data_IF_131823968337
#
_entry.id   IF_131823968337
#
_cell.length_a   1.000
_cell.length_b   1.000
_cell.length_c   1.000
_cell.angle_alpha   90.00
_cell.angle_beta   90.00
_cell.angle_gamma   90.00
#
_symmetry.space_group_name_H-M   'P 1'
#
loop_
_entity.id
_entity.type
_entity.pdbx_description
1 polymer ?
#
# COMPACT_ATOMS: atom_id res chain seq x y z
N UNK A 1 8.66 -0.62 -69.38
CA UNK A 1 7.09 -1.00 -69.13
C UNK A 1 7.02 -1.49 -67.75
N UNK A 2 8.23 -1.15 -67.07
CA UNK A 2 7.30 -2.12 -65.51
C UNK A 2 8.38 -0.97 -64.29
N UNK A 3 7.96 0.34 -64.13
CA UNK A 3 8.05 0.73 -63.04
C UNK A 3 6.64 1.55 -62.42
N UNK A 4 6.43 1.12 -61.43
CA UNK A 4 5.47 1.05 -60.67
C UNK A 4 4.77 0.14 -59.57
N UNK A 5 5.01 0.77 -58.13
CA UNK A 5 4.54 0.41 -56.91
C UNK A 5 5.38 -0.21 -55.81
N UNK A 6 5.89 1.19 -55.21
CA UNK A 6 5.83 1.31 -54.21
C UNK A 6 5.13 2.87 -53.70
N UNK A 7 4.18 2.14 -53.45
CA UNK A 7 3.35 3.11 -52.94
C UNK A 7 3.88 2.72 -51.09
N UNK A 8 4.20 4.21 -50.56
CA UNK A 8 4.53 4.30 -49.36
C UNK A 8 3.70 3.75 -47.93
N UNK A 9 3.90 2.56 -47.52
CA UNK A 9 3.65 2.34 -46.05
C UNK A 9 4.01 3.45 -45.39
N UNK A 10 3.49 4.08 -45.28
CA UNK A 10 3.26 5.52 -44.14
C UNK A 10 3.31 4.91 -43.05
N UNK A 11 4.11 4.31 -42.20
CA UNK A 11 3.79 3.33 -40.62
C UNK A 11 3.64 4.35 -40.11
N UNK A 12 2.17 4.65 -39.09
CA UNK A 12 1.60 5.74 -38.54
C UNK A 12 2.75 5.81 -37.37
N UNK A 13 2.66 7.26 -37.12
CA UNK A 13 3.30 7.76 -36.56
C UNK A 13 2.66 7.23 -34.86
N UNK A 14 3.40 6.25 -34.21
CA UNK A 14 2.67 6.19 -32.83
C UNK A 14 2.63 7.24 -32.02
N UNK A 15 1.44 7.85 -32.02
CA UNK A 15 1.17 8.97 -31.39
C UNK A 15 2.34 8.84 -29.78
N UNK A 16 3.44 9.96 -29.51
CA UNK A 16 3.93 9.42 -28.44
C UNK A 16 2.81 9.26 -27.34
N UNK A 17 3.27 8.14 -26.06
CA UNK A 17 2.34 8.14 -25.03
C UNK A 17 1.92 8.91 -23.93
N UNK A 18 0.82 8.85 -24.15
CA UNK A 18 0.46 10.17 -22.99
C UNK A 18 1.00 9.75 -21.46
N UNK A 19 1.22 11.29 -21.17
CA UNK A 19 2.22 11.39 -19.91
C UNK A 19 0.96 10.64 -18.67
N UNK A 20 0.01 11.00 -18.79
CA UNK A 20 -1.17 9.82 -17.36
C UNK A 20 -0.49 8.73 -17.85
N UNK A 21 -0.73 8.00 -19.20
CA UNK A 21 -0.52 6.59 -19.54
C UNK A 21 0.82 5.96 -19.03
N UNK A 22 1.45 6.95 -18.93
CA UNK A 22 3.31 6.91 -18.53
C UNK A 22 3.17 6.47 -17.29
N UNK A 23 2.68 7.37 -16.36
CA UNK A 23 1.79 7.38 -14.95
C UNK A 23 1.62 6.47 -14.49
N UNK A 24 0.43 5.72 -14.98
CA UNK A 24 -0.26 4.55 -14.59
C UNK A 24 0.57 3.10 -14.88
N UNK A 25 1.29 3.65 -15.78
CA UNK A 25 2.29 2.36 -16.22
C UNK A 25 3.46 2.15 -14.76
N UNK A 26 3.73 3.11 -14.47
CA UNK A 26 4.51 3.13 -13.52
C UNK A 26 4.37 2.89 -12.23
N UNK A 27 2.74 3.45 -11.83
CA UNK A 27 2.27 3.00 -10.63
C UNK A 27 1.80 1.73 -10.72
N UNK A 28 1.47 1.07 -11.79
CA UNK A 28 1.35 -0.53 -11.60
C UNK A 28 2.45 -1.24 -11.30
N UNK A 29 3.83 -1.01 -12.44
CA UNK A 29 5.12 -1.36 -12.36
C UNK A 29 5.78 -1.44 -10.80
N UNK A 30 5.73 -0.64 -10.23
CA UNK A 30 6.30 -0.21 -8.90
C UNK A 30 5.06 -1.12 -7.86
N UNK A 31 3.78 -1.48 -8.27
CA UNK A 31 2.43 -1.91 -6.77
C UNK A 31 3.21 -3.66 -7.42
N UNK A 32 3.87 -3.85 -8.32
CA UNK A 32 3.98 -5.61 -8.80
C UNK A 32 5.39 -5.36 -8.28
N UNK A 33 6.63 -4.39 -8.02
CA UNK A 33 7.74 -4.45 -7.27
C UNK A 33 7.30 -4.62 -5.48
N UNK A 34 6.56 -3.82 -5.21
CA UNK A 34 6.18 -4.04 -3.44
C UNK A 34 5.62 -5.06 -3.11
N UNK A 35 5.11 -5.82 -4.08
CA UNK A 35 4.39 -7.19 -3.99
C UNK A 35 5.56 -8.32 -3.87
N UNK A 36 6.41 -8.54 -4.94
CA UNK A 36 6.97 -9.24 -5.19
C UNK A 36 8.33 -9.52 -4.17
N UNK A 37 8.77 -8.23 -3.84
CA UNK A 37 9.94 -7.65 -3.19
C UNK A 37 9.07 -7.83 -1.57
N UNK A 38 7.98 -8.20 -1.43
CA UNK A 38 6.79 -8.40 0.04
C UNK A 38 7.21 -7.15 0.67
N UNK A 39 7.47 -6.29 0.42
CA UNK A 39 7.52 -4.39 1.09
C UNK A 39 6.04 -4.20 1.77
N UNK A 40 4.91 -4.45 1.39
CA UNK A 40 3.57 -4.52 1.35
C UNK A 40 2.80 -5.17 1.85
N UNK A 41 2.89 -6.76 1.17
CA UNK A 41 2.13 -8.27 1.34
C UNK A 41 3.28 -9.08 1.64
N UNK A 42 3.27 -9.75 2.89
CA UNK A 42 4.41 -10.95 3.14
C UNK A 42 4.06 -11.63 1.73
N UNK A 43 4.86 -12.34 1.53
CA UNK A 43 4.78 -13.40 0.07
C UNK A 43 3.90 -14.93 0.74
N UNK A 44 2.56 -14.43 0.01
CA UNK A 44 1.15 -15.66 0.14
C UNK A 44 1.94 -16.84 0.06
N UNK A 45 1.81 -17.96 0.99
CA UNK A 45 2.61 -19.42 0.48
C UNK A 45 1.50 -19.50 -0.85
N UNK A 46 0.02 -19.51 -1.16
CA UNK A 46 -0.33 -19.65 -2.19
C UNK A 46 0.10 -19.40 -3.93
N UNK A 47 0.67 -18.19 -3.26
CA UNK A 47 1.07 -17.81 -4.91
C UNK A 47 2.46 -18.84 -5.92
N UNK A 48 3.08 -19.73 -4.64
CA UNK A 48 4.69 -20.34 -5.42
C UNK A 48 3.92 -22.06 -4.58
N UNK A 49 3.48 -22.10 -4.65
CA UNK A 49 2.43 -23.70 -5.07
C UNK A 49 2.29 -24.07 -6.69
N UNK A 50 3.26 -23.85 -7.15
CA UNK A 50 2.82 -23.89 -9.02
C UNK A 50 3.26 -25.45 -8.97
N UNK A 51 4.00 -26.43 -8.30
CA UNK A 51 4.05 -27.91 -8.39
C UNK A 51 3.29 -28.40 -7.37
N UNK A 52 2.63 -29.48 -7.78
CA UNK A 52 1.13 -30.34 -7.27
C UNK A 52 1.91 -30.61 -5.90
N UNK A 53 1.45 -30.72 -5.27
CA UNK A 53 1.40 -31.73 -4.23
C UNK A 53 0.59 -31.18 -2.35
N UNK A 54 -0.74 -30.93 -2.93
CA UNK A 54 -1.57 -30.68 -1.68
C UNK A 54 -1.82 -32.00 -0.37
N UNK A 55 -0.26 -31.83 0.16
CA UNK A 55 -0.84 -32.43 1.62
C UNK A 55 -1.68 -31.81 2.55
N UNK A 56 -2.66 -32.42 2.26
CA UNK A 56 -3.75 -31.82 3.68
C UNK A 56 -3.23 -32.98 5.00
N UNK A 57 -2.70 -31.38 5.92
CA UNK A 57 -2.53 -31.45 7.03
C UNK A 57 -4.03 -31.75 7.92
N UNK A 58 -5.03 -32.44 7.57
CA UNK A 58 -5.91 -33.03 8.35
C UNK A 58 -5.56 -34.44 8.73
N UNK A 59 -5.10 -34.15 10.22
CA UNK A 59 -4.54 -35.77 10.68
C UNK A 59 -5.43 -35.76 12.52
N UNK A 60 -6.08 -36.21 12.77
CA UNK A 60 -7.37 -36.02 13.68
C UNK A 60 -6.01 -36.75 15.15
N UNK A 61 -5.64 -35.56 15.60
CA UNK A 61 -5.13 -36.32 17.45
C UNK A 61 -5.93 -37.89 17.98
N UNK A 62 -5.02 -38.75 17.24
CA UNK A 62 -5.95 -40.03 17.94
C UNK A 62 -5.88 -39.78 19.75
N UNK A 63 -6.47 -39.64 20.41
CA UNK A 63 -6.77 -39.85 21.88
C UNK A 63 -6.87 -40.80 21.90
N UNK A 64 -5.68 -41.56 22.70
CA UNK A 64 -5.72 -42.77 22.97
C UNK A 64 -6.54 -42.73 25.06
N UNK A 65 -7.39 -42.97 25.34
CA UNK A 65 -8.18 -42.71 26.28
C UNK A 65 -7.72 -44.38 27.25
N UNK A 66 -6.98 -43.82 28.24
CA UNK A 66 -6.61 -44.54 29.33
C UNK A 66 -5.82 -43.68 29.96
N UNK A 67 -6.56 -43.37 31.41
CA UNK A 67 -5.98 -42.91 32.93
C UNK A 67 -6.41 -41.71 33.30
N UNK A 68 -7.59 -41.51 34.16
CA UNK A 68 -8.39 -40.55 34.35
C UNK A 68 -7.15 -39.50 35.50
N UNK A 69 -6.56 -40.01 36.11
CA UNK A 69 -6.28 -40.02 37.77
C UNK A 69 -4.72 -39.21 38.01
N UNK A 70 -3.88 -38.72 37.00
CA UNK A 70 -2.78 -38.09 36.69
C UNK A 70 -2.85 -36.67 36.44
N UNK A 71 -3.75 -35.99 36.08
CA UNK A 71 -3.38 -34.82 34.89
C UNK A 71 -4.06 -33.55 36.01
N UNK A 72 -3.19 -33.09 37.07
CA UNK A 72 -3.80 -31.79 38.23
C UNK A 72 -2.32 -31.12 38.73
N UNK A 73 -1.44 -31.36 38.65
CA UNK A 73 -0.44 -30.57 38.71
C UNK A 73 0.53 -30.10 37.78
N UNK A 74 0.00 -30.06 36.61
CA UNK A 74 1.53 -29.17 35.30
C UNK A 74 0.39 -28.31 34.63
N UNK A 75 -0.43 -27.62 35.03
CA UNK A 75 -1.00 -26.35 34.54
C UNK A 75 -0.42 -24.74 35.14
N UNK A 76 1.26 -24.86 35.07
CA UNK A 76 1.41 -23.59 35.30
C UNK A 76 2.19 -23.19 34.25
N UNK A 77 1.84 -21.88 34.01
CA UNK A 77 2.78 -21.22 33.18
C UNK A 77 3.48 -21.46 32.05
N UNK A 78 2.99 -22.17 30.82
CA UNK A 78 3.49 -21.44 29.70
C UNK A 78 2.53 -20.65 29.02
N UNK A 79 3.64 -19.51 28.35
CA UNK A 79 3.25 -18.31 28.18
C UNK A 79 2.98 -18.57 26.35
N UNK A 80 2.23 -18.96 26.21
CA UNK A 80 2.24 -18.99 24.79
C UNK A 80 2.05 -17.92 24.09
N UNK A 81 2.77 -16.52 23.94
CA UNK A 81 2.58 -15.62 23.19
C UNK A 81 4.05 -15.64 23.10
N UNK A 82 5.18 -16.11 23.32
CA UNK A 82 6.47 -15.97 23.19
C UNK A 82 6.49 -16.90 21.60
N UNK A 83 5.99 -18.38 22.00
CA UNK A 83 5.74 -19.17 20.87
C UNK A 83 5.62 -18.71 19.19
N UNK A 84 3.75 -18.00 19.75
CA UNK A 84 4.15 -17.69 18.23
C UNK A 84 4.66 -16.81 17.36
N UNK A 85 5.78 -15.79 18.02
CA UNK A 85 6.32 -14.99 17.55
C UNK A 85 7.61 -15.76 17.08
N UNK A 86 8.30 -16.81 17.89
CA UNK A 86 8.95 -17.27 17.10
C UNK A 86 9.20 -18.37 16.14
N UNK A 87 7.85 -19.03 16.37
CA UNK A 87 7.39 -19.71 15.82
C UNK A 87 6.82 -18.73 13.59
N UNK A 88 6.62 -17.89 14.30
CA UNK A 88 6.40 -16.60 12.81
C UNK A 88 7.49 -16.38 12.21
N UNK A 89 8.65 -15.93 12.98
CA UNK A 89 9.49 -15.67 12.23
C UNK A 89 11.09 -16.91 11.85
N UNK A 90 10.77 -18.32 12.39
CA UNK A 90 10.80 -19.44 11.54
C UNK A 90 9.93 -19.76 10.79
N UNK A 91 8.74 -19.57 10.29
CA UNK A 91 8.29 -19.75 9.21
C UNK A 91 7.99 -18.68 7.76
N UNK A 92 8.67 -17.54 8.16
CA UNK A 92 8.77 -16.66 7.32
C UNK A 92 10.64 -17.03 6.60
N UNK A 93 11.53 -17.41 7.07
CA UNK A 93 12.88 -18.30 6.52
C UNK A 93 12.30 -19.13 6.04
N UNK A 94 11.47 -19.76 5.64
CA UNK A 94 10.76 -21.26 4.88
C UNK A 94 10.42 -20.35 3.63
N UNK A 95 10.57 -19.09 3.15
CA UNK A 95 9.56 -18.70 2.28
C UNK A 95 10.98 -18.78 1.13
N UNK A 96 10.55 -19.08 0.14
CA UNK A 96 11.37 -19.16 -1.43
C UNK A 96 10.72 -17.93 -1.94
N UNK A 97 11.77 -17.11 -2.15
CA UNK A 97 12.02 -16.00 -3.25
C UNK A 97 12.00 -16.75 -5.09
N UNK A 98 11.49 -15.91 -5.70
CA UNK A 98 11.96 -16.26 -6.91
C UNK A 98 13.11 -15.14 -7.81
N UNK A 99 14.18 -15.38 -7.92
CA UNK A 99 15.07 -14.40 -8.23
C UNK A 99 15.04 -13.68 -9.48
N UNK A 100 14.05 -14.43 -10.63
CA UNK A 100 14.25 -13.63 -11.92
C UNK A 100 12.66 -12.92 -11.75
N UNK A 101 12.08 -13.20 -10.65
CA UNK A 101 11.00 -12.43 -10.55
C UNK A 101 11.44 -11.15 -10.21
N UNK A 102 12.26 -11.09 -9.29
CA UNK A 102 12.84 -9.75 -8.56
C UNK A 102 13.51 -8.87 -9.79
N UNK A 103 14.41 -9.37 -10.17
CA UNK A 103 15.32 -9.00 -11.12
C UNK A 103 14.23 -8.48 -12.80
N UNK A 104 13.20 -9.03 -12.62
CA UNK A 104 12.24 -8.46 -14.02
C UNK A 104 11.25 -7.35 -13.53
N UNK A 105 10.63 -7.61 -12.40
CA UNK A 105 9.78 -6.48 -11.75
C UNK A 105 10.92 -5.23 -11.69
N UNK A 106 11.39 -5.44 -10.69
CA UNK A 106 12.76 -4.38 -10.22
C UNK A 106 13.05 -3.65 -11.70
N UNK A 107 14.01 -4.28 -12.65
CA UNK A 107 14.37 -3.58 -14.12
C UNK A 107 12.78 -2.67 -14.74
N UNK A 108 11.98 -3.61 -14.73
CA UNK A 108 10.60 -3.38 -15.39
C UNK A 108 10.37 -1.99 -14.73
N UNK A 109 9.99 -2.01 -13.32
CA UNK A 109 9.80 -0.71 -12.69
C UNK A 109 10.79 0.36 -13.20
N UNK A 110 12.13 0.10 -13.05
CA UNK A 110 12.90 1.53 -13.21
C UNK A 110 12.79 1.90 -14.46
N UNK A 111 12.50 1.35 -15.55
CA UNK A 111 12.06 1.23 -17.13
C UNK A 111 11.12 2.25 -16.99
N UNK A 112 10.21 1.55 -16.31
CA UNK A 112 8.96 2.48 -16.65
C UNK A 112 8.97 3.78 -15.76
N UNK A 113 9.58 3.97 -15.04
CA UNK A 113 9.92 5.36 -14.27
C UNK A 113 10.60 6.31 -14.89
N UNK A 114 11.85 5.81 -15.45
CA UNK A 114 12.65 6.58 -16.46
C UNK A 114 12.21 6.95 -17.79
N UNK A 115 11.33 6.06 -18.44
CA UNK A 115 10.46 6.41 -19.50
C UNK A 115 8.82 7.70 -19.03
N UNK A 116 8.89 7.67 -17.84
CA UNK A 116 7.94 8.51 -17.25
C UNK A 116 8.74 9.69 -16.45
N UNK A 117 9.61 9.82 -16.25
CA UNK A 117 10.67 10.55 -16.13
C UNK A 117 11.27 11.90 -17.46
N UNK A 118 11.02 10.80 -18.53
CA UNK A 118 11.52 11.90 -19.41
C UNK A 118 10.01 12.36 -20.17
N UNK A 119 8.78 12.06 -19.76
CA UNK A 119 7.83 12.43 -20.06
C UNK A 119 7.01 13.47 -19.38
N UNK A 120 7.61 13.30 -18.26
CA UNK A 120 7.15 14.32 -17.12
C UNK A 120 7.09 15.75 -17.29
N UNK A 121 6.08 16.73 -16.59
CA UNK A 121 6.73 18.05 -16.39
C UNK A 121 7.36 18.41 -15.63
N UNK A 122 7.98 19.53 -16.30
CA UNK A 122 9.32 19.87 -15.68
C UNK A 122 9.97 19.33 -14.50
N UNK A 123 10.86 18.19 -14.48
CA UNK A 123 11.60 17.92 -13.28
C UNK A 123 13.04 18.80 -13.34
N UNK A 124 13.21 19.58 -11.89
CA UNK A 124 14.91 20.20 -11.97
C UNK A 124 15.89 19.09 -12.04
N UNK A 125 16.67 19.21 -12.73
CA UNK A 125 18.10 18.37 -13.07
C UNK A 125 18.84 18.43 -11.74
N UNK A 126 18.70 18.63 -10.67
CA UNK A 126 19.17 17.95 -9.31
C UNK A 126 17.51 16.30 -8.93
N UNK A 127 16.79 16.93 -9.16
CA UNK A 127 15.72 15.58 -8.80
C UNK A 127 16.18 14.57 -10.08
N UNK A 128 16.55 14.59 -11.47
CA UNK A 128 16.64 13.85 -12.41
C UNK A 128 18.10 13.39 -12.13
N UNK A 129 19.36 14.19 -11.38
CA UNK A 129 20.48 13.32 -11.20
C UNK A 129 20.21 12.67 -9.77
N UNK A 130 19.55 12.89 -9.06
CA UNK A 130 18.87 11.98 -7.52
C UNK A 130 18.34 11.02 -8.61
N UNK A 131 17.35 11.04 -8.74
CA UNK A 131 16.41 9.85 -9.50
C UNK A 131 17.87 8.54 -10.21
N UNK A 132 18.72 9.42 -10.99
CA UNK A 132 19.27 8.61 -11.75
C UNK A 132 20.36 7.81 -11.37
N UNK A 133 20.88 8.88 -9.47
CA UNK A 133 22.31 7.63 -8.75
C UNK A 133 20.78 7.01 -7.73
N UNK A 134 20.14 7.00 -7.75
CA UNK A 134 19.12 6.43 -6.83
C UNK A 134 18.61 4.63 -7.56
N UNK A 135 18.87 4.72 -8.62
CA UNK A 135 18.21 4.03 -10.01
C UNK A 135 19.50 2.91 -10.18
N UNK A 136 20.85 3.81 -10.25
CA UNK A 136 22.19 3.26 -10.40
C UNK A 136 22.88 2.39 -9.09
N UNK A 137 22.32 2.73 -7.94
CA UNK A 137 22.23 1.67 -6.74
C UNK A 137 21.68 0.44 -6.44
N UNK A 138 20.18 0.38 -7.18
CA UNK A 138 19.45 -0.47 -7.23
C UNK A 138 20.11 -1.34 -8.44
N UNK A 139 20.15 -0.87 -9.68
CA UNK A 139 21.09 -1.57 -10.32
C UNK A 139 22.40 -2.37 -9.97
N UNK A 140 23.17 -2.04 -9.27
CA UNK A 140 24.47 -2.21 -9.03
C UNK A 140 24.09 -3.36 -7.92
N UNK A 141 23.07 -3.15 -6.99
CA UNK A 141 22.56 -4.80 -6.34
C UNK A 141 21.98 -5.32 -6.68
N UNK A 142 21.09 -5.16 -7.66
CA UNK A 142 20.85 -6.44 -8.08
C UNK A 142 21.43 -7.06 -9.30
N UNK A 143 22.68 -6.40 -9.91
CA UNK A 143 24.06 -7.00 -10.58
C UNK A 143 24.48 -8.14 -9.47
N UNK A 144 24.98 -7.45 -8.32
CA UNK A 144 25.60 -8.49 -7.39
C UNK A 144 24.67 -9.07 -6.83
N UNK A 145 23.12 -9.41 -6.63
CA UNK A 145 22.19 -10.36 -6.43
C UNK A 145 22.34 -11.70 -7.23
N UNK A 146 22.23 -11.26 -8.87
CA UNK A 146 22.32 -11.99 -9.61
C UNK A 146 23.89 -12.66 -9.44
N UNK A 147 24.69 -11.89 -9.61
CA UNK A 147 26.19 -12.93 -9.64
C UNK A 147 26.08 -13.99 -8.63
N UNK A 148 25.77 -13.39 -7.03
CA UNK A 148 26.24 -14.22 -6.39
C UNK A 148 25.06 -15.23 -5.85
N UNK A 149 24.06 -15.39 -6.65
CA UNK A 149 22.82 -16.19 -6.88
C UNK A 149 23.07 -17.55 -8.12
N UNK A 150 24.18 -17.12 -9.21
CA UNK A 150 24.05 -17.47 -10.28
C UNK A 150 25.28 -19.30 -9.91
N UNK A 151 24.17 -20.27 -10.31
CA UNK A 151 24.78 -22.07 -9.81
C UNK A 151 25.74 -21.74 -11.07
N UNK A 152 27.16 -21.73 -10.59
CA UNK A 152 28.21 -22.11 -11.86
C UNK A 152 27.95 -23.44 -12.06
N UNK A 153 27.35 -23.78 -13.46
CA UNK A 153 27.44 -25.28 -14.70
C UNK A 153 29.17 -25.85 -14.13
N UNK A 154 29.57 -25.71 -13.33
CA UNK A 154 31.35 -26.20 -13.15
C UNK A 154 31.45 -27.70 -13.22
N UNK A 155 30.43 -28.64 -12.92
CA UNK A 155 30.67 -29.69 -12.97
C UNK A 155 29.45 -30.77 -13.79
N UNK A 156 29.89 -31.22 -15.05
CA UNK A 156 29.75 -31.96 -15.77
C UNK A 156 28.27 -32.53 -16.65
N UNK A 157 27.31 -32.06 -17.32
CA UNK A 157 26.24 -32.55 -17.94
C UNK A 157 26.29 -32.17 -18.81
N UNK A 158 26.53 -32.64 -19.82
CA UNK A 158 26.74 -32.58 -21.33
C UNK A 158 25.84 -31.55 -22.03
N UNK A 159 26.24 -30.37 -23.10
CA UNK A 159 26.08 -30.34 -24.41
C UNK A 159 24.64 -29.75 -24.68
N UNK A 160 23.39 -30.55 -24.38
CA UNK A 160 22.13 -29.94 -24.80
C UNK A 160 21.50 -29.25 -23.84
N UNK A 161 21.65 -28.58 -23.10
CA UNK A 161 20.66 -27.95 -22.09
C UNK A 161 20.95 -26.49 -23.25
N UNK A 162 19.20 -26.11 -22.93
CA UNK A 162 19.11 -24.87 -23.97
C UNK A 162 19.36 -23.53 -22.96
N UNK A 163 20.60 -22.61 -23.63
CA UNK A 163 20.93 -21.58 -23.34
C UNK A 163 19.92 -20.37 -21.93
N UNK A 164 20.50 -20.78 -20.63
CA UNK A 164 19.46 -20.72 -19.80
C UNK A 164 20.82 -20.84 -18.05
N UNK A 165 21.05 -19.47 -17.44
CA UNK A 165 21.18 -19.65 -16.34
C UNK A 165 20.52 -19.99 -15.09
N UNK A 166 21.22 -20.80 -14.32
CA UNK A 166 20.16 -21.48 -13.37
C UNK A 166 20.87 -20.68 -11.81
N UNK A 167 19.57 -20.27 -10.96
CA UNK A 167 19.76 -19.87 -10.05
C UNK A 167 19.75 -20.05 -8.40
N UNK A 168 20.30 -19.96 -7.47
CA UNK A 168 20.24 -20.28 -6.27
C UNK A 168 18.71 -19.99 -5.70
N UNK A 169 18.29 -20.98 -4.72
CA UNK A 169 16.71 -20.71 -4.15
C UNK A 169 17.07 -19.31 -2.88
N UNK A 170 16.35 -18.26 -3.07
CA UNK A 170 16.57 -17.59 -1.87
C UNK A 170 15.59 -17.42 -0.98
N UNK A 171 16.39 -17.15 0.39
CA UNK A 171 15.36 -17.19 1.26
C UNK A 171 14.65 -15.89 1.66
N UNK A 172 13.82 -15.69 1.79
CA UNK A 172 12.98 -14.50 1.91
C UNK A 172 13.33 -13.49 2.88
N UNK A 173 14.16 -14.59 3.76
CA UNK A 173 14.86 -13.36 5.27
C UNK A 173 16.19 -13.30 5.18
N UNK A 174 16.95 -13.21 3.67
CA UNK A 174 18.29 -13.32 3.08
C UNK A 174 18.24 -12.25 2.77
N UNK A 175 17.07 -11.40 1.90
CA UNK A 175 17.10 -10.33 0.93
C UNK A 175 16.77 -9.10 1.64
N UNK A 176 16.81 -8.67 2.79
CA UNK A 176 16.53 -7.49 3.98
C UNK A 176 17.35 -6.51 3.62
N UNK A 177 18.45 -6.42 3.22
CA UNK A 177 19.67 -5.61 2.84
C UNK A 177 19.06 -5.01 0.91
N UNK A 178 18.94 -6.06 0.28
CA UNK A 178 18.25 -5.53 -0.88
C UNK A 178 16.86 -4.83 -0.67
N UNK A 179 16.02 -5.61 -0.06
CA UNK A 179 14.23 -4.62 -0.25
C UNK A 179 14.70 -3.07 0.84
N UNK A 180 15.40 -2.93 1.56
CA UNK A 180 15.86 -1.75 2.60
C UNK A 180 16.36 -0.86 0.91
N UNK A 181 17.46 -1.31 0.36
CA UNK A 181 18.23 -0.03 -0.83
C UNK A 181 16.84 0.31 -1.86
N UNK A 182 15.91 -0.94 -1.90
CA UNK A 182 14.70 -1.06 -3.19
C UNK A 182 13.59 0.05 -2.82
N UNK A 183 13.53 -0.22 -1.23
CA UNK A 183 12.96 0.72 -0.26
C UNK A 183 13.13 2.17 -0.20
N UNK A 184 14.76 2.59 -0.55
CA UNK A 184 14.67 3.60 -0.29
C UNK A 184 15.22 4.47 -1.68
N UNK A 185 15.18 3.51 -3.12
CA UNK A 185 15.15 3.78 -4.40
C UNK A 185 13.58 4.36 -4.79
N UNK A 186 12.67 3.67 -3.76
CA UNK A 186 10.97 3.77 -4.37
C UNK A 186 10.89 5.25 -3.66
N UNK A 187 11.33 5.64 -2.46
CA UNK A 187 11.06 6.95 -1.33
C UNK A 187 11.94 7.86 -2.58
N UNK A 188 13.27 7.80 -3.21
CA UNK A 188 13.73 8.93 -3.90
C UNK A 188 12.51 9.22 -4.81
N UNK A 189 12.35 8.32 -5.60
CA UNK A 189 11.21 8.18 -6.65
C UNK A 189 9.90 8.99 -6.26
N UNK A 190 9.59 9.17 -5.21
CA UNK A 190 8.72 9.60 -4.62
C UNK A 190 8.24 10.90 -4.44
N UNK A 191 10.06 11.30 -3.94
CA UNK A 191 10.05 12.93 -3.25
C UNK A 191 10.51 13.30 -4.55
N UNK A 192 11.02 12.80 -5.45
CA UNK A 192 11.63 13.69 -6.88
C UNK A 192 11.09 13.87 -7.97
N UNK A 193 9.86 12.34 -8.04
CA UNK A 193 9.30 12.37 -9.12
C UNK A 193 7.90 12.58 -9.23
N UNK A 194 7.06 12.53 -8.35
CA UNK A 194 5.67 12.15 -7.62
C UNK A 194 5.31 13.13 -7.05
N UNK A 195 6.07 13.83 -6.01
CA UNK A 195 5.57 14.89 -5.53
C UNK A 195 5.56 16.32 -6.12
N UNK A 196 6.31 16.92 -6.82
CA UNK A 196 6.17 17.78 -7.98
C UNK A 196 4.79 17.56 -8.83
N UNK A 197 4.23 16.37 -8.59
CA UNK A 197 2.67 16.89 -9.94
C UNK A 197 1.90 15.75 -9.39
N UNK A 198 1.40 16.41 -7.82
CA UNK A 198 0.63 16.85 -6.62
C UNK A 198 -0.39 17.64 -7.16
N UNK A 199 -0.26 18.70 -8.04
CA UNK A 199 -1.29 19.93 -8.67
C UNK A 199 -2.58 19.17 -9.00
N UNK A 200 -2.30 18.06 -9.92
CA UNK A 200 -3.31 17.14 -10.73
C UNK A 200 -4.37 16.45 -10.00
N UNK A 201 -3.67 15.77 -8.93
CA UNK A 201 -4.36 15.05 -8.09
C UNK A 201 -5.23 15.84 -7.08
N UNK A 202 -4.50 16.85 -7.19
CA UNK A 202 -5.16 17.80 -5.59
C UNK A 202 -6.31 18.67 -6.13
N UNK A 203 -6.61 18.26 -7.56
CA UNK A 203 -8.21 18.56 -8.26
C UNK A 203 -8.88 17.90 -7.82
N UNK A 204 -8.24 16.44 -7.91
CA UNK A 204 -9.55 15.31 -7.17
C UNK A 204 -10.34 15.71 -5.82
N UNK A 205 -9.53 15.99 -4.98
CA UNK A 205 -9.88 16.25 -3.41
C UNK A 205 -10.63 17.08 -3.42
N UNK A 206 -9.77 18.64 -4.25
CA UNK A 206 -11.04 19.53 -4.13
C UNK A 206 -12.45 19.59 -4.89
N UNK A 207 -12.41 18.84 -6.07
CA UNK A 207 -13.99 17.95 -6.64
C UNK A 207 -14.68 17.12 -5.51
N UNK A 208 -14.29 16.32 -5.02
CA UNK A 208 -14.72 15.46 -4.22
C UNK A 208 -15.11 16.26 -2.87
N UNK A 209 -14.43 17.13 -2.44
CA UNK A 209 -14.98 18.04 -0.97
C UNK A 209 -15.97 18.91 -1.41
N UNK A 210 -15.72 19.59 -2.90
CA UNK A 210 -16.84 20.60 -3.53
C UNK A 210 -18.20 19.86 -3.68
N UNK A 211 -17.68 18.74 -4.32
CA UNK A 211 -19.22 17.23 -4.79
C UNK A 211 -20.21 17.28 -3.52
N UNK A 212 -19.08 16.43 -2.48
CA UNK A 212 -19.75 16.21 -1.31
C UNK A 212 -20.72 17.37 -0.67
N UNK A 213 -19.97 19.04 -0.54
CA UNK A 213 -20.99 19.60 0.05
C UNK A 213 -22.23 20.64 -0.78
N UNK A 214 -22.26 19.70 -2.19
CA UNK A 214 -23.48 20.04 -2.79
C UNK A 214 -24.47 19.16 -3.12
N UNK A 215 -23.71 18.05 -2.41
CA UNK A 215 -25.26 16.85 -2.34
C UNK A 215 -25.70 16.82 -1.04
N UNK A 216 -24.58 17.47 -0.06
CA UNK A 216 -25.59 17.64 1.06
C UNK A 216 -26.42 19.25 0.88
N UNK A 217 -26.12 20.26 0.47
CA UNK A 217 -27.34 20.82 0.48
C UNK A 217 -28.03 20.74 -0.36
N UNK A 218 -28.43 19.88 -1.17
CA UNK A 218 -29.60 19.24 -2.18
C UNK A 218 -30.61 18.52 -1.16
N UNK A 219 -30.29 17.73 -0.40
CA UNK A 219 -31.16 16.65 0.37
C UNK A 219 -31.56 17.62 1.67
N UNK A 220 -30.60 18.67 2.37
CA UNK A 220 -31.84 19.48 3.12
C UNK A 220 -32.68 20.61 2.39
N UNK A 221 -33.48 19.96 1.66
CA UNK A 221 -34.53 21.13 1.42
C UNK A 221 -35.68 21.60 2.36
N UNK A 222 -35.73 22.28 2.87
CA UNK A 222 -36.22 24.04 3.67
C UNK A 222 -35.94 24.98 3.30
N UNK A 223 -37.00 25.74 2.65
CA UNK A 223 -36.43 26.77 1.59
C UNK A 223 -37.25 27.98 2.63
N UNK A 224 -35.78 28.77 2.50
CA UNK A 224 -35.35 29.97 2.69
C UNK A 224 -34.00 30.34 2.10
N UNK A 225 -33.93 31.02 0.83
CA UNK A 225 -32.70 31.49 0.12
C UNK A 225 -32.05 32.39 1.21
N UNK A 226 -31.21 31.86 2.13
CA UNK A 226 -30.16 32.41 2.82
C UNK A 226 -29.08 32.61 2.00
N UNK A 227 -28.62 33.29 1.17
CA UNK A 227 -27.53 33.42 0.25
C UNK A 227 -26.24 33.16 0.95
N UNK A 228 -25.75 31.99 1.21
CA UNK A 228 -24.52 31.62 2.19
C UNK A 228 -23.32 32.01 1.10
N UNK A 229 -23.03 33.02 1.43
CA UNK A 229 -21.49 33.29 0.59
C UNK A 229 -20.63 32.23 1.29
N UNK A 230 -20.59 31.39 0.38
CA UNK A 230 -19.28 30.98 -0.87
C UNK A 230 -18.07 30.65 0.03
N UNK A 231 -17.55 30.35 1.04
CA UNK A 231 -16.56 29.68 1.69
C UNK A 231 -16.62 28.08 1.34
N UNK A 232 -16.00 27.73 0.56
CA UNK A 232 -15.54 26.68 0.25
C UNK A 232 -14.82 26.17 2.29
N UNK A 233 -15.83 25.15 2.41
CA UNK A 233 -15.39 25.18 3.85
C UNK A 233 -15.09 23.26 3.86
N UNK A 234 -13.87 23.30 4.39
CA UNK A 234 -13.22 21.95 4.34
C UNK A 234 -14.18 20.90 5.29
N UNK A 235 -14.06 19.65 5.05
CA UNK A 235 -15.04 18.71 5.86
C UNK A 235 -14.67 18.92 7.25
N UNK A 236 -15.50 19.23 7.89
CA UNK A 236 -15.26 18.91 9.53
C UNK A 236 -13.97 18.09 10.02
N UNK A 237 -14.00 16.70 9.52
CA UNK A 237 -12.80 15.63 9.88
C UNK A 237 -11.41 16.71 9.55
N UNK A 238 -11.04 17.45 8.78
CA UNK A 238 -9.61 17.66 8.73
C UNK A 238 -9.51 19.30 9.43
N UNK A 239 -10.49 19.71 10.00
CA UNK A 239 -10.43 21.26 10.73
C UNK A 239 -10.21 20.76 11.87
N UNK A 240 -8.85 20.81 12.79
CA UNK A 240 -8.66 20.53 14.06
C UNK A 240 -9.67 21.48 14.98
N UNK A 241 -9.62 22.59 14.51
CA UNK A 241 -11.20 23.48 15.55
C UNK A 241 -12.28 22.97 15.12
N UNK A 242 -12.52 21.75 14.74
CA UNK A 242 -13.96 21.35 14.55
C UNK A 242 -14.06 20.20 15.90
N UNK A 243 -12.85 19.57 16.53
CA UNK A 243 -13.04 18.26 17.49
C UNK A 243 -11.84 18.00 18.33
N UNK A 244 -12.07 18.02 19.05
CA UNK A 244 -11.23 18.37 20.70
C UNK A 244 -10.64 16.92 21.01
N UNK A 245 -9.45 16.73 20.87
CA UNK A 245 -8.63 15.68 21.45
C UNK A 245 -9.12 14.78 22.53
N UNK A 246 -9.30 13.54 22.71
CA UNK A 246 -9.45 12.67 23.65
C UNK A 246 -8.47 13.24 25.12
N UNK A 247 -9.26 12.43 25.83
CA UNK A 247 -8.15 12.97 27.56
C UNK A 247 -6.34 12.10 27.40
N UNK A 248 -6.37 11.61 26.47
CA UNK A 248 -4.93 11.05 26.47
C UNK A 248 -4.30 12.13 25.19
N UNK A 249 -4.98 12.80 24.65
CA UNK A 249 -4.17 13.80 23.84
C UNK A 249 -4.12 13.39 22.30
N UNK A 250 -4.90 12.21 22.02
CA UNK A 250 -4.92 11.46 20.35
C UNK A 250 -6.59 12.15 20.08
N UNK A 251 -6.73 11.83 18.81
CA UNK A 251 -7.98 11.88 17.66
C UNK A 251 -9.01 11.34 18.47
N UNK A 252 -10.02 11.70 19.01
CA UNK A 252 -11.36 11.25 19.19
C UNK A 252 -11.98 10.26 18.28
N UNK A 253 -12.74 9.22 18.92
CA UNK A 253 -13.34 8.26 18.02
C UNK A 253 -14.41 8.83 17.03
N UNK A 254 -14.74 9.81 17.10
CA UNK A 254 -16.07 11.10 16.71
C UNK A 254 -15.44 10.82 15.02
N UNK A 255 -14.64 11.84 15.11
CA UNK A 255 -13.61 12.27 14.34
C UNK A 255 -12.97 10.98 13.57
N UNK A 256 -12.46 10.00 13.94
CA UNK A 256 -12.29 8.95 12.90
C UNK A 256 -13.65 8.65 12.83
N UNK A 257 -14.46 8.77 12.99
CA UNK A 257 -15.70 7.86 12.50
C UNK A 257 -16.22 8.71 11.13
N UNK A 258 -15.91 10.42 11.36
CA UNK A 258 -16.31 11.12 10.20
C UNK A 258 -15.31 11.34 9.12
N UNK A 259 -14.05 10.84 9.56
CA UNK A 259 -12.67 10.63 8.15
C UNK A 259 -13.18 9.37 8.05
N UNK A 260 -13.84 7.93 8.13
CA UNK A 260 -14.03 6.49 7.86
C UNK A 260 -14.87 6.70 7.14
N UNK A 261 -16.28 7.48 7.27
CA UNK A 261 -17.54 7.72 6.65
C UNK A 261 -17.14 8.64 5.49
N UNK A 262 -16.31 9.73 5.50
CA UNK A 262 -16.01 10.00 4.26
C UNK A 262 -15.22 9.17 3.18
N UNK A 263 -14.13 8.53 3.44
CA UNK A 263 -13.58 7.93 2.57
C UNK A 263 -14.37 6.63 2.40
N UNK A 264 -15.11 5.85 2.79
CA UNK A 264 -15.98 4.84 2.60
C UNK A 264 -16.37 4.42 1.29
N UNK A 265 -16.30 3.13 0.54
CA UNK A 265 -16.97 3.34 -0.23
C UNK A 265 -18.70 3.21 -0.37
N UNK A 266 -19.31 4.01 -1.17
CA UNK A 266 -20.87 3.94 -1.19
C UNK A 266 -21.57 2.69 -1.11
N UNK A 267 -21.24 1.77 -1.83
CA UNK A 267 -21.84 0.54 -2.01
C UNK A 267 -21.55 -0.23 -0.88
N UNK A 268 -21.02 0.47 0.26
CA UNK A 268 -20.92 -0.44 1.61
C UNK A 268 -21.77 0.37 2.54
N UNK A 269 -22.14 -0.42 3.77
CA UNK A 269 -23.15 -0.38 4.64
C UNK A 269 -22.22 0.87 5.68
N UNK A 270 -23.52 2.06 6.23
CA UNK A 270 -22.64 2.61 6.80
C UNK A 270 -22.54 2.04 8.33
N UNK A 271 -21.05 2.73 8.89
CA UNK A 271 -20.42 2.50 10.22
C UNK A 271 -20.93 3.13 11.12
N UNK A 272 -21.45 2.12 12.71
CA UNK A 272 -21.92 3.03 13.49
C UNK A 272 -21.31 4.20 14.06
N UNK A 273 -22.26 4.83 14.71
CA UNK A 273 -21.47 5.87 15.31
C UNK A 273 -21.10 5.73 16.93
N UNK A 274 -19.39 5.91 17.15
CA UNK A 274 -19.30 5.29 18.36
C UNK A 274 -19.88 5.94 19.06
N UNK A 275 -20.27 7.90 19.42
CA UNK A 275 -21.44 8.00 20.37
C UNK A 275 -22.53 7.05 20.48
N UNK A 276 -23.43 6.69 19.73
CA UNK A 276 -24.08 6.25 19.84
C UNK A 276 -24.28 4.06 19.94
N UNK A 277 -23.22 4.23 19.43
CA UNK A 277 -23.11 2.70 19.20
C UNK A 277 -21.44 1.97 18.83
N UNK A 278 -20.73 2.32 20.60
CA UNK A 278 -19.25 1.85 20.37
C UNK A 278 -18.76 0.48 19.75
N UNK A 279 -19.90 -0.60 20.21
CA UNK A 279 -19.56 -2.06 20.02
C UNK A 279 -19.84 -2.47 18.42
N UNK A 280 -20.99 -1.83 17.99
CA UNK A 280 -20.91 -1.91 16.58
C UNK A 280 -20.38 -0.98 15.41
N UNK A 281 -19.51 -0.06 16.55
CA UNK A 281 -18.42 0.60 15.58
C UNK A 281 -17.23 -0.13 15.48
N UNK A 282 -16.84 -0.51 16.88
CA UNK A 282 -15.99 -2.00 16.77
C UNK A 282 -16.10 -2.79 16.11
N UNK A 283 -17.21 -3.28 15.86
CA UNK A 283 -17.82 -4.52 14.85
C UNK A 283 -17.49 -4.50 13.60
N UNK A 284 -17.83 -3.24 13.28
CA UNK A 284 -17.80 -2.96 12.11
C UNK A 284 -16.28 -2.52 11.44
N UNK A 285 -15.10 -2.67 12.54
CA UNK A 285 -14.24 -2.54 11.96
C UNK A 285 -13.03 -3.78 12.12
N UNK A 286 -13.48 -4.72 12.85
CA UNK A 286 -12.80 -5.42 13.57
C UNK A 286 -11.62 -6.19 12.45
N UNK A 287 -12.43 -7.12 11.33
CA UNK A 287 -11.58 -7.66 10.44
C UNK A 287 -11.10 -6.69 9.05
N UNK A 288 -10.53 -5.59 9.08
CA UNK A 288 -9.82 -4.85 8.93
C UNK A 288 -10.29 -4.37 7.48
N UNK A 289 -11.38 -4.94 6.89
CA UNK A 289 -11.95 -4.72 5.67
C UNK A 289 -12.29 -3.42 4.99
N UNK A 290 -12.87 -3.12 5.92
CA UNK A 290 -13.27 -1.13 6.34
C UNK A 290 -11.94 -0.58 5.99
N UNK A 291 -11.17 -1.16 6.67
CA UNK A 291 -10.08 -0.02 6.82
C UNK A 291 -8.91 0.07 5.76
N UNK A 292 -9.18 -1.41 5.28
CA UNK A 292 -8.34 -1.31 3.73
C UNK A 292 -8.49 -0.03 2.69
N UNK A 293 -10.28 -0.77 2.42
CA UNK A 293 -10.81 0.17 1.57
C UNK A 293 -10.64 1.49 1.85
N UNK A 294 -11.24 2.05 3.27
CA UNK A 294 -10.76 3.37 3.19
C UNK A 294 -9.56 4.06 3.14
N UNK A 295 -8.60 3.47 3.52
CA UNK A 295 -6.72 3.70 3.45
C UNK A 295 -6.86 3.66 2.08
N UNK A 296 -7.32 3.07 0.80
CA UNK A 296 -7.01 2.76 -0.60
C UNK A 296 -7.43 3.85 -1.41
N UNK A 297 -8.80 4.15 -0.82
CA UNK A 297 -9.54 5.37 -1.24
C UNK A 297 -8.97 6.47 -0.52
N UNK A 298 -8.52 7.15 0.71
CA UNK A 298 -7.80 7.61 1.00
C UNK A 298 -6.67 8.20 0.08
N UNK A 299 -5.67 7.32 -0.31
CA UNK A 299 -4.13 7.34 -0.64
C UNK A 299 -4.44 7.70 -2.44
N UNK A 300 -5.85 7.09 -2.71
CA UNK A 300 -6.06 7.42 -3.93
C UNK A 300 -6.47 8.90 -4.40
N UNK A 301 -6.50 9.88 -3.68
CA UNK A 301 -6.52 11.18 -3.34
C UNK A 301 -5.41 11.84 -2.65
N UNK A 302 -4.20 11.52 -2.31
CA UNK A 302 -2.81 11.45 -1.87
C UNK A 302 -2.21 11.83 -3.18
N UNK A 303 -1.29 12.76 -3.36
CA UNK A 303 -0.33 13.00 -3.62
C UNK A 303 1.15 11.55 -3.92
N UNK A 304 0.85 10.61 -3.49
CA UNK A 304 1.63 9.46 -3.81
C UNK A 304 0.52 8.06 -3.80
N UNK A 305 0.07 7.76 -4.75
CA UNK A 305 -1.32 6.55 -5.19
C UNK A 305 -0.27 5.46 -4.86
N UNK A 306 0.80 5.25 -4.50
CA UNK A 306 1.24 3.59 -4.40
C UNK A 306 1.24 3.24 -2.76
N UNK A 307 1.56 1.98 -2.68
CA UNK A 307 1.58 1.65 -1.38
C UNK A 307 -0.10 1.00 -0.69
N UNK A 308 -1.22 0.90 -2.14
CA UNK A 308 -2.33 0.13 -1.73
C UNK A 308 -2.01 -0.82 -1.32
N UNK A 309 -3.37 -1.69 -0.85
CA UNK A 309 -3.41 -2.74 -0.29
C UNK A 309 -4.16 -3.68 -1.35
N UNK A 310 -3.61 -4.14 -2.44
CA UNK A 310 -3.90 -5.06 -3.55
C UNK A 310 -4.77 -6.22 -2.97
N UNK A 311 -4.62 -6.96 -1.98
CA UNK A 311 -4.75 -8.21 -1.46
C UNK A 311 -5.73 -7.92 -0.33
N UNK A 312 -7.29 -7.56 -0.25
CA UNK A 312 -8.13 -7.42 0.37
C UNK A 312 -9.31 -8.90 0.99
N UNK A 313 -9.15 -9.56 1.92
CA UNK A 313 -10.04 -10.65 1.78
C UNK A 313 -11.60 -10.25 2.15
N UNK A 314 -12.48 -10.34 1.14
CA UNK A 314 -13.91 -9.91 1.66
C UNK A 314 -14.92 -11.02 2.17
N UNK A 315 -14.11 -11.97 2.67
CA UNK A 315 -14.25 -13.39 3.09
C UNK A 315 -14.09 -13.62 4.49
N UNK A 316 -14.51 -12.61 4.96
CA UNK A 316 -14.01 -12.61 6.55
C UNK A 316 -14.40 -13.39 8.11
N UNK A 317 -15.43 -14.11 7.40
CA UNK A 317 -16.02 -15.26 8.52
C UNK A 317 -14.79 -16.01 9.13
N UNK A 318 -13.42 -16.39 8.47
CA UNK A 318 -12.59 -16.75 8.97
C UNK A 318 -11.37 -15.80 9.55
N UNK A 319 -11.54 -16.15 10.47
CA UNK A 319 -10.74 -15.27 11.62
C UNK A 319 -9.11 -14.75 10.74
N UNK A 320 -8.44 -15.94 10.69
CA UNK A 320 -7.23 -15.49 9.96
C UNK A 320 -7.40 -14.54 8.79
N UNK A 321 -8.02 -14.83 7.94
CA UNK A 321 -8.60 -13.59 6.55
C UNK A 321 -8.58 -12.43 7.29
N UNK A 322 -9.20 -12.17 8.33
CA UNK A 322 -9.48 -10.90 9.21
C UNK A 322 -7.85 -10.48 9.57
N UNK A 323 -7.39 -11.54 10.29
CA UNK A 323 -5.62 -10.89 10.44
C UNK A 323 -5.24 -10.50 9.63
N UNK A 324 -4.89 -11.33 8.09
CA UNK A 324 -4.70 -10.68 7.41
C UNK A 324 -4.57 -9.24 6.23
N UNK A 325 -6.35 -8.92 6.45
CA UNK A 325 -6.58 -7.80 6.17
C UNK A 325 -5.62 -6.74 6.87
N UNK A 326 -5.98 -6.94 8.73
CA UNK A 326 -5.00 -5.67 9.51
C UNK A 326 -3.37 -5.66 9.09
N UNK A 327 -2.90 -7.25 8.83
CA UNK A 327 -1.22 -7.40 8.23
C UNK A 327 -1.08 -6.27 7.42
N UNK A 328 -1.94 -6.50 5.98
CA UNK A 328 -1.87 -6.00 5.02
C UNK A 328 -1.72 -4.19 5.16
N UNK A 329 -3.27 -3.76 5.93
CA UNK A 329 -3.11 -2.47 6.20
C UNK A 329 -1.90 -1.99 7.03
N UNK A 330 -1.73 -2.66 7.99
CA UNK A 330 -0.43 -2.11 8.88
C UNK A 330 1.21 -2.20 7.88
N UNK A 331 1.26 -3.08 7.51
CA UNK A 331 2.72 -2.94 6.38
C UNK A 331 2.28 -2.20 5.45
N UNK A 332 1.25 -1.51 4.48
CA UNK A 332 0.89 -0.25 4.20
C UNK A 332 1.40 0.80 4.46
N UNK A 333 0.50 0.89 5.86
CA UNK A 333 0.78 2.10 6.62
C UNK A 333 2.50 2.25 6.93
N UNK A 334 2.66 1.28 6.67
CA UNK A 334 4.52 1.25 7.20
C UNK A 334 5.10 1.89 6.50
N UNK A 335 5.00 1.21 4.84
CA UNK A 335 5.54 1.64 4.12
C UNK A 335 5.19 3.42 3.81
N UNK A 336 3.78 3.74 3.78
CA UNK A 336 3.03 4.93 3.45
C UNK A 336 3.21 6.40 4.34
N UNK A 337 2.87 5.59 5.37
CA UNK A 337 2.63 6.99 6.76
C UNK A 337 3.89 6.81 7.46
N UNK A 338 5.20 5.74 7.00
CA UNK A 338 6.10 5.76 8.20
C UNK A 338 5.75 5.18 9.40
N UNK A 339 4.98 4.57 9.71
CA UNK A 339 5.03 3.72 11.05
C UNK A 339 5.66 2.77 11.48
N UNK A 340 6.50 3.37 12.83
CA UNK A 340 7.32 2.72 13.35
C UNK A 340 6.53 2.13 14.35
N UNK A 341 6.70 0.57 13.99
CA UNK A 341 5.67 -0.60 15.01
C UNK A 341 6.76 -1.56 15.95
N UNK A 342 6.88 -1.19 17.05
CA UNK A 342 7.61 -2.25 18.03
C UNK A 342 6.97 -3.73 17.50
N UNK A 343 8.01 -4.38 17.15
CA UNK A 343 8.06 -5.82 16.91
C UNK A 343 6.99 -6.48 18.43
N UNK A 344 5.85 -7.21 17.82
CA UNK A 344 5.29 -7.92 18.87
C UNK A 344 4.47 -7.42 19.78
N UNK A 345 3.90 -6.00 19.14
CA UNK A 345 3.46 -5.25 20.14
C UNK A 345 1.57 -5.30 19.17
N UNK A 346 1.75 -5.71 17.72
CA UNK A 346 0.22 -5.89 17.45
C UNK A 346 0.14 -7.03 16.96
N UNK A 347 -1.26 -7.58 17.50
CA UNK A 347 -1.93 -8.88 17.63
C UNK A 347 -3.47 -8.94 16.64
N UNK A 348 -3.16 -8.92 15.28
CA UNK A 348 -4.32 -9.16 13.84
C UNK A 348 -5.17 -9.95 14.82
N UNK A 349 -5.04 -10.74 15.14
CA UNK A 349 -6.07 -12.19 15.29
C UNK A 349 -6.47 -11.65 17.09
N UNK A 350 -5.90 -10.79 18.10
CA UNK A 350 -6.50 -10.59 19.30
C UNK A 350 -8.04 -9.38 18.59
N UNK A 351 -7.38 -8.52 17.90
CA UNK A 351 -8.14 -7.41 16.92
C UNK A 351 -10.01 -7.92 16.56
N UNK A 352 -9.43 -9.34 15.63
CA UNK A 352 -10.76 -9.71 15.15
C UNK A 352 -11.25 -10.67 16.17
N UNK A 353 -10.77 -11.28 16.72
CA UNK A 353 -11.67 -11.75 18.19
C UNK A 353 -12.39 -10.85 19.17
N UNK A 354 -11.89 -9.80 19.03
CA UNK A 354 -12.60 -8.42 19.84
C UNK A 354 -12.19 -9.24 21.22
N UNK A 355 -10.93 -9.42 22.10
CA UNK A 355 -10.42 -9.39 23.29
C UNK A 355 -10.35 -8.02 23.57
N UNK A 356 -10.08 -7.91 24.87
CA UNK A 356 -9.75 -6.57 25.47
C UNK A 356 -8.66 -6.60 25.03
N UNK A 357 -7.39 -7.02 24.68
CA UNK A 357 -6.50 -6.36 24.11
C UNK A 357 -6.01 -5.97 22.46
N UNK A 358 -7.26 -6.91 21.85
CA UNK A 358 -7.39 -6.26 20.67
C UNK A 358 -8.48 -5.49 20.35
N UNK A 359 -9.39 -5.04 21.42
CA UNK A 359 -10.31 -3.78 21.11
C UNK A 359 -9.69 -2.54 21.55
N UNK A 360 -8.57 -3.13 22.27
CA UNK A 360 -7.29 -1.62 22.82
C UNK A 360 -6.77 -1.27 21.49
N UNK A 361 -5.92 -2.28 21.35
CA UNK A 361 -5.00 -1.89 19.98
C UNK A 361 -6.12 -1.20 18.73
N UNK A 362 -7.30 -2.14 18.34
CA UNK A 362 -7.82 -1.23 17.10
C UNK A 362 -8.23 -0.17 17.34
N UNK A 363 -8.76 0.86 18.37
CA UNK A 363 -8.77 1.93 18.91
C UNK A 363 -7.45 2.51 18.56
N UNK A 364 -6.38 2.18 19.16
CA UNK A 364 -4.99 2.78 19.11
C UNK A 364 -4.45 2.67 17.64
N UNK A 365 -4.78 1.85 16.84
CA UNK A 365 -4.20 1.93 15.45
C UNK A 365 -4.98 2.58 14.38
N UNK A 366 -6.66 2.29 15.12
CA UNK A 366 -7.55 3.25 14.13
C UNK A 366 -7.14 4.76 14.45
N UNK A 367 -6.94 5.77 15.97
CA UNK A 367 -6.20 6.83 15.87
C UNK A 367 -5.00 7.15 15.07
N UNK A 368 -4.12 5.77 14.85
CA UNK A 368 -2.87 6.57 14.44
C UNK A 368 -3.13 6.93 12.97
N UNK A 369 -3.84 5.95 12.29
CA UNK A 369 -3.88 5.13 11.32
C UNK A 369 -4.51 6.94 10.85
N UNK A 370 -5.65 7.47 11.37
CA UNK A 370 -6.68 8.56 11.28
C UNK A 370 -5.95 9.99 11.46
N UNK A 371 -5.14 9.54 12.44
CA UNK A 371 -4.27 11.14 12.75
C UNK A 371 -3.51 11.47 11.85
N UNK A 372 -2.50 10.06 11.13
CA UNK A 372 -1.54 10.29 9.77
C UNK A 372 -2.11 10.29 8.68
N UNK A 373 -3.34 10.22 8.47
CA UNK A 373 -4.25 10.59 7.13
C UNK A 373 -4.28 11.49 7.25
N UNK A 374 -5.01 12.32 8.68
CA UNK A 374 -5.20 14.08 8.78
C UNK A 374 -4.04 14.55 8.70
N UNK A 375 -2.96 14.48 8.83
CA UNK A 375 -1.27 15.51 8.68
C UNK A 375 -1.37 15.25 7.25
N UNK A 376 -0.74 14.03 6.44
CA UNK A 376 -0.60 14.00 5.33
C UNK A 376 -1.81 14.71 4.47
N UNK A 377 -3.29 14.67 4.64
CA UNK A 377 -4.08 15.90 3.90
C UNK A 377 -4.25 17.17 3.70
N UNK A 378 -3.29 17.65 5.42
CA UNK A 378 -3.37 18.91 5.29
C UNK A 378 -1.92 18.96 5.34
N UNK A 379 -1.21 18.49 4.53
CA UNK A 379 0.02 18.67 4.31
C UNK A 379 0.19 18.93 2.46
N UNK A 380 -0.74 17.88 2.13
CA UNK A 380 -1.17 18.42 0.58
C UNK A 380 -2.07 19.46 0.60
N UNK A 381 -2.85 20.10 1.58
CA UNK A 381 -3.36 21.46 1.14
C UNK A 381 -2.42 22.89 1.17
N UNK A 382 -1.34 22.35 2.19
CA UNK A 382 -0.93 23.69 2.96
C UNK A 382 0.42 23.78 1.43
N UNK A 383 1.08 22.68 1.19
CA UNK A 383 2.00 23.30 -0.17
C UNK A 383 1.14 23.68 -1.78
N UNK A 384 -0.31 23.86 -1.21
CA UNK A 384 -0.75 24.63 -2.48
C UNK A 384 -0.59 25.96 -1.90
N UNK A 385 -0.67 26.14 -1.03
CA UNK A 385 -0.85 27.83 -0.22
C UNK A 385 0.58 28.55 -0.64
N UNK A 386 1.48 27.93 -0.61
CA UNK A 386 3.08 28.06 -0.55
C UNK A 386 3.76 27.83 -2.31
N UNK A 387 2.85 27.55 -2.74
CA UNK A 387 3.34 27.69 -4.63
C UNK A 387 3.10 29.24 -4.78
N UNK A 388 4.00 30.03 -5.62
CA UNK A 388 3.89 31.47 -5.82
C UNK A 388 3.03 31.07 -6.79
N UNK A 389 1.84 31.80 -7.21
CA UNK A 389 1.24 32.22 -8.37
C UNK A 389 1.96 32.47 -9.42
N UNK A 390 2.22 31.40 -10.31
CA UNK A 390 3.49 31.83 -11.24
C UNK A 390 2.85 32.94 -12.58
N UNK A 391 3.50 33.87 -12.65
CA UNK A 391 3.48 35.15 -13.34
C UNK A 391 2.68 34.80 -14.74
N UNK A 392 1.06 35.46 -14.57
CA UNK A 392 0.53 35.09 -16.18
C UNK A 392 1.25 35.24 -16.97
N UNK A 393 1.43 33.90 -17.92
CA UNK A 393 2.38 33.57 -18.94
C UNK A 393 2.07 34.63 -20.15
N UNK A 394 3.02 34.66 -20.34
CA UNK A 394 2.76 36.64 -21.72
C UNK A 394 1.94 35.88 -22.69
N UNK A 395 1.10 36.65 -22.63
CA UNK A 395 0.12 36.30 -23.72
C UNK A 395 1.21 36.47 -25.38
N UNK A 396 1.74 35.17 -25.56
CA UNK A 396 2.31 35.66 -26.79
C UNK A 396 1.16 35.80 -27.93
N UNK A 397 1.12 37.30 -28.51
CA UNK A 397 0.24 37.14 -29.87
C UNK A 397 0.99 36.93 -30.58
N UNK A 398 1.29 35.76 -31.46
CA UNK A 398 1.36 35.43 -32.42
C UNK A 398 1.06 36.72 -33.67
N UNK A 399 2.32 37.57 -34.09
CA UNK A 399 1.56 38.59 -35.27
C UNK A 399 2.27 37.99 -36.60
#
# INVERSE_FOLDING_TARGET
MALRFAEGYVKPRLASPNAEELLRICHEDIQVVLDVWGIISYPSLAAHATDGQEQALDSPISVNGDDPMRQLSHIKDLSSSSLSSQQQQQHYDNVSVDLLALLESSTKAISSIRNYSMHAPILSNEALTIHRQAALSVIEMLSLLELGNRLNDTEGQGINQPDGYCYARLQFGDLEEERAEMKKYLMVVQDQLFKPQAEQIETKLERLLTKQQTMAAINHSSPTPTICTGQNRLPDWINDHAWQPDADGNVSLERCHAFLEFFRPETRRPIPSPTNDLEGFIQALRDGYVMCMVFNSFISLTNMPFGIVDKIHEDTKRTWRGADNWRFLIQACRFRLEFKIVDGSFKPIDIVRQTDLGRHQLQTWLRLIVQRGIEEAQETLESKKTLPLAPPSPIFMDF
#
